data_IF_509758475851
#
_entry.id   IF_509758475851
#
_cell.length_a   1.000
_cell.length_b   1.000
_cell.length_c   1.000
_cell.angle_alpha   90.00
_cell.angle_beta   90.00
_cell.angle_gamma   90.00
#
_symmetry.space_group_name_H-M   'P 1'
#
loop_
_entity.id
_entity.type
_entity.pdbx_description
1 polymer ?
#
# COMPACT_ATOMS: atom_id res chain seq x y z
N UNK A 1 12.76 9.12 -34.56
CA UNK A 1 11.94 9.46 -32.92
C UNK A 1 10.50 8.47 -33.51
N UNK A 2 9.99 8.61 -31.98
CA UNK A 2 8.92 7.53 -32.00
C UNK A 2 7.64 8.28 -32.62
N UNK A 3 7.91 9.42 -32.98
CA UNK A 3 6.84 9.95 -34.69
C UNK A 3 6.93 9.52 -36.07
N UNK A 4 8.35 8.88 -35.60
CA UNK A 4 9.18 8.46 -37.42
C UNK A 4 8.02 7.10 -37.89
N UNK A 5 8.35 6.17 -36.56
CA UNK A 5 7.78 4.68 -35.78
C UNK A 5 6.38 4.71 -36.45
N UNK A 6 5.31 5.73 -35.62
CA UNK A 6 4.17 5.72 -36.30
C UNK A 6 3.56 5.95 -37.35
N UNK A 7 4.30 7.14 -37.98
CA UNK A 7 3.74 7.59 -39.49
C UNK A 7 4.06 6.29 -40.46
N UNK A 8 5.15 5.58 -40.26
CA UNK A 8 5.96 4.87 -41.26
C UNK A 8 5.13 3.40 -41.08
N UNK A 9 4.83 3.00 -39.94
CA UNK A 9 4.25 1.51 -39.47
C UNK A 9 2.75 1.35 -39.59
N UNK A 10 1.78 3.13 -39.52
CA UNK A 10 1.01 2.72 -39.46
C UNK A 10 0.28 3.35 -40.67
N UNK A 11 0.97 3.86 -42.00
CA UNK A 11 1.20 4.42 -42.86
C UNK A 11 0.20 5.44 -42.95
N UNK A 12 0.53 6.28 -42.13
CA UNK A 12 -0.16 7.84 -42.04
C UNK A 12 0.43 9.33 -42.62
N UNK A 13 1.32 9.01 -43.41
CA UNK A 13 1.46 9.86 -44.40
C UNK A 13 1.03 11.19 -44.90
N UNK A 14 1.29 12.37 -44.05
CA UNK A 14 0.30 13.57 -44.62
C UNK A 14 -1.11 13.69 -43.77
N UNK A 15 -0.79 13.00 -42.98
CA UNK A 15 -2.17 12.90 -42.65
C UNK A 15 -2.40 13.74 -40.97
N UNK A 16 -0.34 13.37 -39.91
CA UNK A 16 -0.64 13.98 -39.13
C UNK A 16 0.95 14.80 -38.89
N UNK A 17 0.62 15.54 -38.37
CA UNK A 17 2.50 16.63 -37.95
C UNK A 17 3.19 15.64 -36.82
N UNK A 18 4.32 15.86 -36.71
CA UNK A 18 5.15 15.43 -35.53
C UNK A 18 4.84 15.75 -34.52
N UNK A 19 4.52 17.52 -34.70
CA UNK A 19 3.77 17.98 -33.25
C UNK A 19 2.40 17.16 -32.84
N UNK A 20 1.71 17.28 -33.45
CA UNK A 20 0.54 16.25 -32.89
C UNK A 20 0.01 14.87 -32.44
N UNK A 21 1.71 14.06 -33.03
CA UNK A 21 1.64 12.66 -32.74
C UNK A 21 2.26 13.19 -31.53
N UNK A 22 3.53 13.95 -30.99
CA UNK A 22 4.15 14.13 -29.66
C UNK A 22 3.38 14.80 -28.64
N UNK A 23 2.61 15.55 -29.11
CA UNK A 23 1.34 16.55 -28.23
C UNK A 23 0.43 14.78 -27.37
N UNK A 24 -0.18 14.08 -28.51
CA UNK A 24 -0.99 12.56 -28.14
C UNK A 24 0.05 11.46 -26.85
N UNK A 25 1.67 11.37 -27.66
CA UNK A 25 2.22 10.99 -26.81
C UNK A 25 2.54 11.83 -25.14
N UNK A 26 2.51 12.65 -25.36
CA UNK A 26 2.63 13.77 -24.13
C UNK A 26 1.27 13.51 -22.95
N UNK A 27 -0.01 13.71 -24.11
CA UNK A 27 -1.48 13.54 -22.89
C UNK A 27 -1.38 12.04 -22.10
N UNK A 28 -0.71 10.94 -23.43
CA UNK A 28 -1.09 9.74 -23.02
C UNK A 28 -0.12 9.23 -21.64
N UNK A 29 1.18 10.12 -21.68
CA UNK A 29 1.87 9.61 -20.77
C UNK A 29 1.39 10.64 -19.65
N UNK A 30 1.16 11.51 -19.33
CA UNK A 30 0.95 12.15 -18.32
C UNK A 30 -0.79 11.79 -17.71
N UNK A 31 -1.67 11.45 -18.14
CA UNK A 31 -2.74 11.27 -18.19
C UNK A 31 -3.26 9.64 -18.24
N UNK A 32 -2.54 9.54 -18.81
CA UNK A 32 -2.97 7.39 -18.75
C UNK A 32 -3.13 7.01 -17.83
N UNK A 33 -4.33 5.82 -17.90
CA UNK A 33 -4.08 5.05 -16.37
C UNK A 33 -4.28 4.16 -16.95
N UNK A 34 -3.51 3.02 -16.43
CA UNK A 34 -3.68 1.62 -16.47
C UNK A 34 -4.78 0.80 -16.33
N UNK A 35 -5.27 -0.15 -17.19
CA UNK A 35 -6.82 -0.48 -16.96
C UNK A 35 -6.53 -2.30 -17.02
N UNK A 36 -6.10 -3.05 -15.66
CA UNK A 36 -5.90 -4.23 -15.62
C UNK A 36 -7.19 -5.27 -15.73
N UNK A 37 -8.01 -4.96 -16.87
CA UNK A 37 -9.60 -5.60 -17.09
C UNK A 37 -8.85 -6.70 -18.53
N UNK A 38 -8.05 -6.75 -18.77
CA UNK A 38 -7.09 -7.73 -19.98
C UNK A 38 -6.17 -7.87 -19.36
N UNK A 39 -5.80 -8.92 -20.36
CA UNK A 39 -4.47 -9.68 -20.55
C UNK A 39 -3.48 -9.28 -21.76
N UNK A 40 -2.89 -8.81 -22.69
CA UNK A 40 -1.94 -7.45 -21.53
C UNK A 40 -2.81 -6.60 -20.95
N UNK A 41 -2.55 -5.93 -19.70
CA UNK A 41 -3.14 -4.42 -19.76
C UNK A 41 -3.16 -3.51 -20.61
N UNK A 42 -4.42 -2.45 -20.78
CA UNK A 42 -4.20 -1.30 -21.32
C UNK A 42 -4.55 0.41 -20.87
N UNK A 43 -3.94 0.92 -21.85
CA UNK A 43 -3.97 2.36 -21.37
C UNK A 43 -5.10 3.06 -21.59
N UNK A 44 -6.20 3.56 -20.56
CA UNK A 44 -7.05 4.66 -21.25
C UNK A 44 -6.62 5.79 -20.33
N UNK A 45 -7.43 7.13 -21.21
CA UNK A 45 -6.90 8.50 -21.26
C UNK A 45 -8.56 9.12 -20.27
N UNK A 46 -8.76 9.58 -19.17
CA UNK A 46 -10.07 9.98 -18.84
C UNK A 46 -10.34 11.01 -18.71
N UNK A 47 -10.79 11.92 -19.38
CA UNK A 47 -11.10 13.45 -19.24
C UNK A 47 -11.11 13.82 -18.13
N UNK A 48 -12.78 13.88 -17.19
CA UNK A 48 -12.42 14.10 -16.04
C UNK A 48 -11.44 13.68 -14.66
N UNK A 49 -11.29 12.49 -14.64
CA UNK A 49 -9.87 12.32 -13.74
C UNK A 49 -8.91 12.69 -14.00
N UNK A 50 -8.48 12.83 -15.25
CA UNK A 50 -7.43 13.71 -15.29
C UNK A 50 -6.99 14.96 -14.80
N UNK A 51 -8.27 15.46 -13.95
CA UNK A 51 -8.53 16.99 -13.40
C UNK A 51 -7.99 16.45 -11.59
N UNK A 52 -7.89 15.63 -11.26
CA UNK A 52 -7.86 15.33 -9.70
C UNK A 52 -6.39 15.39 -9.64
N UNK A 53 -6.00 15.95 -8.63
CA UNK A 53 -4.58 16.17 -8.15
C UNK A 53 -3.96 15.21 -7.65
N UNK A 54 -2.48 15.11 -7.68
CA UNK A 54 -1.86 13.99 -6.46
C UNK A 54 -2.13 14.64 -5.05
N UNK A 55 -2.28 13.46 -4.47
CA UNK A 55 -1.83 13.58 -2.60
C UNK A 55 -1.02 12.13 -2.44
N UNK A 56 -0.35 12.31 -1.33
CA UNK A 56 0.14 10.94 -1.10
C UNK A 56 -0.77 10.02 -0.08
N UNK A 57 -1.60 11.02 0.79
CA UNK A 57 -2.71 10.58 1.28
C UNK A 57 -4.15 11.01 0.95
N UNK A 58 -3.92 10.52 -0.04
CA UNK A 58 -5.21 10.70 -1.05
C UNK A 58 -6.91 10.71 -0.06
N UNK A 59 -7.87 11.61 -0.39
CA UNK A 59 -8.93 11.43 -0.33
C UNK A 59 -10.17 11.19 -1.49
N UNK A 60 -9.61 10.22 -2.54
CA UNK A 60 -10.42 9.72 -3.47
C UNK A 60 -9.84 7.83 -3.72
N UNK A 61 -10.17 7.31 -3.88
CA UNK A 61 -10.09 5.47 -4.42
C UNK A 61 -10.38 5.78 -5.88
N UNK A 62 -10.09 4.93 -6.91
CA UNK A 62 -9.83 4.61 -8.35
C UNK A 62 -10.53 3.24 -8.25
N UNK A 63 -11.03 3.20 -9.32
CA UNK A 63 -11.74 1.32 -9.60
C UNK A 63 -12.17 1.54 -11.23
N UNK A 64 -12.56 0.29 -11.45
CA UNK A 64 -12.91 0.27 -12.73
C UNK A 64 -13.80 -0.44 -13.22
N UNK A 65 -15.35 -0.13 -13.76
CA UNK A 65 -16.27 -1.12 -14.20
C UNK A 65 -15.32 -2.47 -14.94
N UNK A 66 -16.21 -3.28 -15.52
CA UNK A 66 -16.37 -4.74 -16.28
C UNK A 66 -16.01 -4.20 -17.38
N UNK A 67 -16.80 -2.86 -18.13
CA UNK A 67 -16.62 -1.98 -19.26
C UNK A 67 -15.50 -1.05 -19.28
N UNK A 68 -14.81 -0.89 -18.75
CA UNK A 68 -13.26 0.11 -18.29
C UNK A 68 -13.87 1.17 -18.46
N UNK A 69 -14.87 1.65 -17.43
CA UNK A 69 -15.25 2.98 -17.03
C UNK A 69 -14.48 3.03 -15.83
N UNK A 70 -13.54 4.79 -15.30
CA UNK A 70 -13.05 4.54 -14.37
C UNK A 70 -14.53 4.81 -13.42
N UNK A 71 -14.12 5.02 -12.07
CA UNK A 71 -14.75 4.97 -10.96
C UNK A 71 -13.97 5.67 -10.03
N UNK A 72 -14.32 6.62 -9.78
CA UNK A 72 -13.92 7.52 -8.48
C UNK A 72 -14.62 7.35 -7.37
N UNK A 73 -14.31 7.55 -6.18
CA UNK A 73 -14.85 7.65 -4.90
C UNK A 73 -13.83 7.80 -3.89
N UNK A 74 -15.16 8.80 -3.05
CA UNK A 74 -14.77 9.61 -1.57
C UNK A 74 -13.96 8.28 -0.66
N UNK A 75 -12.87 7.85 -0.15
CA UNK A 75 -12.10 6.90 0.43
C UNK A 75 -11.92 7.46 2.06
N UNK A 76 -12.23 8.86 2.18
CA UNK A 76 -12.61 9.76 3.28
C UNK A 76 -13.73 10.40 3.32
N UNK A 77 -14.08 11.70 4.41
CA UNK A 77 -15.36 12.44 4.19
C UNK A 77 -14.30 13.49 3.84
N UNK A 78 -15.16 14.19 2.55
CA UNK A 78 -14.75 15.71 2.00
C UNK A 78 -15.29 16.63 2.47
N UNK A 79 -15.23 17.25 3.02
CA UNK A 79 -15.69 18.79 2.98
C UNK A 79 -16.30 19.54 1.89
N UNK A 80 -17.44 20.34 1.76
CA UNK A 80 -17.50 21.38 0.42
C UNK A 80 -16.55 22.01 0.23
N UNK A 81 -16.31 22.44 -1.03
CA UNK A 81 -15.19 23.12 -1.28
C UNK A 81 -13.97 22.24 -1.47
N UNK A 82 -13.33 21.45 -0.62
CA UNK A 82 -12.19 20.72 -0.52
C UNK A 82 -11.48 20.02 -2.00
N UNK A 83 -10.44 20.34 -2.36
CA UNK A 83 -9.85 19.80 -3.33
C UNK A 83 -9.96 18.24 -3.35
N UNK A 84 -10.14 17.71 -4.87
CA UNK A 84 -10.20 15.90 -4.99
C UNK A 84 -8.93 15.15 -5.10
N UNK A 85 -8.33 14.61 -4.60
CA UNK A 85 -7.12 14.22 -4.65
C UNK A 85 -6.78 12.45 -4.91
N UNK A 86 -5.90 12.08 -5.92
CA UNK A 86 -5.66 10.35 -5.83
C UNK A 86 -4.39 10.18 -5.59
N UNK A 87 -3.75 8.92 -5.13
CA UNK A 87 -2.49 8.35 -5.40
C UNK A 87 -1.98 7.84 -6.52
N UNK A 88 -0.98 9.28 -7.18
CA UNK A 88 -0.22 8.58 -8.63
C UNK A 88 0.89 8.01 -8.28
N UNK A 89 1.44 7.54 -6.85
CA UNK A 89 2.56 6.49 -7.12
C UNK A 89 1.77 5.52 -6.12
N UNK A 90 2.90 4.15 -6.03
CA UNK A 90 2.71 3.19 -4.82
C UNK A 90 2.64 4.05 -3.39
N UNK A 91 1.58 3.68 -2.53
CA UNK A 91 1.09 4.22 -1.45
C UNK A 91 2.19 4.11 -0.31
N UNK A 92 2.66 2.70 -0.23
CA UNK A 92 3.73 1.75 0.58
C UNK A 92 4.75 2.28 0.61
N UNK A 93 5.42 2.94 -1.04
CA UNK A 93 6.88 3.60 -1.42
C UNK A 93 7.06 4.20 0.08
N UNK A 94 8.59 4.54 0.16
CA UNK A 94 9.03 5.48 1.25
C UNK A 94 9.11 7.27 0.60
N UNK A 95 9.31 8.15 1.40
CA UNK A 95 8.84 9.70 1.04
C UNK A 95 10.02 9.86 -0.44
N UNK A 96 11.22 9.46 -0.01
CA UNK A 96 11.93 9.93 -1.09
C UNK A 96 11.77 9.08 -2.57
N UNK A 97 11.35 8.03 -2.73
CA UNK A 97 11.09 7.31 -3.92
C UNK A 97 10.20 8.12 -4.62
N UNK A 98 8.47 8.24 -3.88
CA UNK A 98 7.28 9.13 -3.93
C UNK A 98 7.97 9.94 -4.59
N UNK A 99 8.58 11.21 -3.91
CA UNK A 99 9.00 12.41 -4.41
C UNK A 99 9.60 12.55 -6.17
N UNK A 100 10.63 11.32 -6.40
CA UNK A 100 11.50 11.26 -7.22
C UNK A 100 10.95 10.54 -8.38
N UNK A 101 9.69 9.50 -8.01
CA UNK A 101 8.95 8.77 -8.91
C UNK A 101 7.80 10.42 -9.91
N UNK A 102 7.77 11.07 -9.19
CA UNK A 102 6.75 11.76 -9.56
C UNK A 102 7.54 13.05 -9.93
N UNK A 103 8.37 13.19 -9.67
CA UNK A 103 9.26 14.24 -10.60
C UNK A 103 10.12 14.05 -12.00
N UNK A 104 10.03 12.26 -11.81
CA UNK A 104 10.46 11.38 -13.28
C UNK A 104 9.64 11.19 -14.35
N UNK A 105 7.94 11.13 -13.84
CA UNK A 105 6.81 10.75 -14.40
C UNK A 105 5.82 11.54 -14.77
N UNK A 106 5.71 12.90 -13.87
CA UNK A 106 4.51 13.80 -13.86
C UNK A 106 5.33 15.17 -13.46
N UNK A 107 6.96 15.55 -13.75
CA UNK A 107 7.58 16.49 -13.70
C UNK A 107 6.89 17.46 -12.24
N UNK A 108 6.64 17.16 -11.43
CA UNK A 108 6.47 18.24 -10.15
C UNK A 108 7.01 17.60 -8.99
N UNK A 109 7.20 17.92 -8.27
CA UNK A 109 8.09 17.69 -6.57
C UNK A 109 6.41 17.79 -5.18
N UNK A 110 6.38 16.69 -5.57
CA UNK A 110 5.26 16.26 -3.86
C UNK A 110 5.55 17.08 -2.48
N UNK A 111 4.91 18.08 -2.60
CA UNK A 111 4.70 18.69 -0.95
C UNK A 111 3.47 18.78 -0.22
N UNK A 112 2.61 17.75 -0.46
CA UNK A 112 1.87 17.31 0.41
C UNK A 112 1.96 17.26 2.02
N UNK A 113 1.56 17.01 3.24
CA UNK A 113 1.06 17.03 4.30
C UNK A 113 2.12 15.82 4.62
N UNK A 114 1.78 14.39 4.09
CA UNK A 114 2.96 13.27 4.51
C UNK A 114 3.96 13.10 3.65
N UNK A 115 4.49 14.16 2.78
CA UNK A 115 5.83 14.51 2.58
C UNK A 115 6.82 15.42 3.33
N UNK A 116 5.89 16.29 3.24
CA UNK A 116 6.50 17.33 4.30
C UNK A 116 6.71 17.09 6.05
N UNK A 117 5.75 15.82 6.74
CA UNK A 117 6.42 15.22 7.38
C UNK A 117 7.61 14.43 7.59
N UNK A 118 7.99 14.34 8.08
CA UNK A 118 9.27 13.57 8.36
C UNK A 118 9.04 12.15 8.97
N UNK A 119 8.36 12.09 10.02
CA UNK A 119 7.73 11.18 11.00
C UNK A 119 6.21 10.27 9.64
N UNK A 120 6.09 10.74 8.53
CA UNK A 120 4.66 10.18 7.98
C UNK A 120 3.42 10.00 9.16
N UNK A 121 3.16 10.96 9.82
CA UNK A 121 2.13 11.06 10.57
C UNK A 121 2.50 10.25 11.84
N UNK A 122 3.46 10.22 11.88
CA UNK A 122 3.85 9.45 13.74
C UNK A 122 4.26 7.86 13.23
N UNK A 123 4.40 7.39 11.80
CA UNK A 123 4.39 6.49 11.28
C UNK A 123 5.80 5.53 11.62
N UNK A 124 6.93 6.58 11.64
CA UNK A 124 8.44 6.54 11.45
C UNK A 124 8.64 5.53 10.31
N UNK A 125 7.90 5.88 8.92
CA UNK A 125 7.87 5.01 7.88
C UNK A 125 9.00 5.02 7.15
N UNK A 126 9.80 5.89 7.22
CA UNK A 126 11.17 5.77 6.40
C UNK A 126 12.49 5.62 7.90
N UNK A 127 12.01 5.52 9.10
CA UNK A 127 13.07 5.94 9.76
C UNK A 127 14.06 4.66 10.22
N UNK A 128 15.20 5.70 10.86
CA UNK A 128 16.45 4.66 11.17
C UNK A 128 16.33 4.05 12.33
N UNK A 129 16.78 2.87 12.85
CA UNK A 129 17.14 2.51 14.77
C UNK A 129 18.43 3.35 14.70
N UNK A 130 18.47 4.44 15.91
CA UNK A 130 19.67 4.70 16.16
C UNK A 130 20.70 3.55 16.68
N UNK A 131 22.28 4.15 16.51
CA UNK A 131 22.87 2.69 16.96
C UNK A 131 23.66 3.54 17.94
N UNK A 132 23.71 4.39 18.57
CA UNK A 132 24.40 4.86 20.22
C UNK A 132 23.88 3.85 20.87
N UNK A 133 24.94 3.81 22.45
CA UNK A 133 24.68 2.66 23.29
C UNK A 133 24.16 3.27 24.15
N UNK A 134 22.19 2.29 24.41
CA UNK A 134 21.49 2.61 25.20
C UNK A 134 20.66 3.76 25.00
N UNK A 135 20.58 4.13 22.97
CA UNK A 135 19.29 4.83 22.63
C UNK A 135 18.65 4.05 22.09
N UNK A 136 17.23 4.10 22.30
CA UNK A 136 16.05 3.74 21.79
C UNK A 136 15.28 4.76 20.70
N UNK A 137 16.21 5.54 20.13
CA UNK A 137 15.08 6.46 19.55
C UNK A 137 15.52 6.18 17.89
N UNK A 138 15.01 7.23 17.01
CA UNK A 138 14.85 6.27 15.79
C UNK A 138 15.73 7.66 14.87
N UNK A 139 16.29 7.54 14.18
CA UNK A 139 16.85 8.87 12.99
C UNK A 139 15.70 8.34 11.91
N UNK A 140 15.90 10.42 11.63
CA UNK A 140 15.18 10.67 10.74
C UNK A 140 15.67 11.94 9.89
N UNK A 141 15.44 12.69 8.77
CA UNK A 141 16.22 13.47 8.28
C UNK A 141 15.80 14.68 8.86
N UNK A 142 16.29 15.70 9.03
CA UNK A 142 15.42 17.59 9.13
C UNK A 142 14.33 17.64 8.27
N UNK A 143 14.09 17.24 7.11
CA UNK A 143 13.49 17.44 5.72
C UNK A 143 13.65 16.50 4.92
N UNK A 144 12.54 16.02 3.91
CA UNK A 144 12.41 15.39 2.85
C UNK A 144 12.19 16.42 1.59
N UNK A 145 11.74 17.35 2.06
CA UNK A 145 11.58 18.43 0.90
C UNK A 145 12.93 19.02 0.17
N UNK A 146 13.67 18.30 -0.26
CA UNK A 146 14.78 18.76 -0.60
C UNK A 146 15.05 18.91 -2.54
N UNK A 147 15.87 19.60 -3.07
CA UNK A 147 15.39 19.79 -4.61
C UNK A 147 15.90 18.34 -5.00
N UNK A 148 15.73 17.78 -5.89
CA UNK A 148 16.26 16.59 -6.76
C UNK A 148 16.82 17.05 -7.97
N UNK A 149 18.07 16.42 -7.73
CA UNK A 149 19.06 16.59 -8.50
C UNK A 149 18.48 16.38 -9.96
N UNK A 150 19.07 17.39 -10.88
CA UNK A 150 18.24 17.06 -12.39
C UNK A 150 17.02 17.18 -13.03
N UNK A 151 15.91 17.77 -11.89
CA UNK A 151 14.53 17.87 -11.94
C UNK A 151 14.19 18.67 -11.86
N UNK A 152 14.17 19.34 -10.18
CA UNK A 152 14.19 20.87 -9.25
C UNK A 152 14.49 21.99 -10.40
N UNK A 153 13.33 22.53 -11.31
CA UNK A 153 13.67 23.47 -11.95
C UNK A 153 14.15 25.00 -11.15
N UNK A 154 15.64 25.84 -11.18
CA UNK A 154 16.07 26.69 -11.09
C UNK A 154 16.09 26.38 -8.93
N UNK A 155 16.95 25.21 -8.75
CA UNK A 155 16.81 25.00 -7.36
C UNK A 155 17.80 25.91 -6.66
N UNK A 156 17.58 26.23 -5.54
CA UNK A 156 18.27 27.36 -4.34
C UNK A 156 19.66 27.25 -4.32
N UNK A 157 20.86 27.64 -4.47
CA UNK A 157 22.25 27.30 -4.97
C UNK A 157 23.13 26.95 -3.26
N UNK A 158 21.87 27.67 -2.05
CA UNK A 158 22.28 27.41 -0.53
C UNK A 158 21.86 25.92 -0.54
N UNK A 159 20.92 25.36 -1.17
CA UNK A 159 20.05 24.16 -0.76
C UNK A 159 20.15 22.82 -1.50
N UNK A 160 20.90 23.44 -2.50
CA UNK A 160 21.39 22.13 -3.63
C UNK A 160 22.28 21.23 -3.83
N UNK A 161 23.07 21.67 -2.15
CA UNK A 161 24.39 20.87 -1.92
C UNK A 161 23.31 19.30 -1.08
N UNK A 162 23.22 18.46 -1.15
CA UNK A 162 23.05 17.11 -0.29
C UNK A 162 24.32 16.72 0.44
N UNK A 163 25.31 17.31 0.42
CA UNK A 163 26.77 16.98 1.20
C UNK A 163 26.24 17.37 2.63
N UNK A 164 25.23 17.78 3.01
CA UNK A 164 24.91 18.60 4.23
C UNK A 164 23.71 18.05 5.06
N UNK A 165 23.05 17.38 4.30
CA UNK A 165 21.86 16.01 4.97
C UNK A 165 22.66 15.12 5.76
N UNK A 166 21.44 15.44 7.17
CA UNK A 166 22.29 14.65 7.91
C UNK A 166 20.50 14.13 8.65
N UNK A 167 20.82 13.00 9.21
CA UNK A 167 19.49 12.12 10.19
C UNK A 167 20.03 12.36 11.51
N UNK A 168 18.67 12.89 12.50
CA UNK A 168 19.02 12.99 13.36
C UNK A 168 18.47 12.41 14.64
N UNK A 169 18.99 11.54 15.44
CA UNK A 169 17.74 10.67 16.32
C UNK A 169 17.19 11.58 17.40
N UNK A 170 15.68 11.18 17.26
CA UNK A 170 14.99 11.76 18.09
C UNK A 170 14.86 11.54 19.61
N UNK A 171 15.74 11.00 19.99
CA UNK A 171 16.18 10.58 21.23
C UNK A 171 17.49 11.21 22.19
N UNK A 172 18.28 10.43 21.62
CA UNK A 172 19.81 11.41 22.12
C UNK A 172 20.38 12.79 21.17
N UNK A 173 19.70 12.92 20.07
CA UNK A 173 20.14 14.01 19.09
C UNK A 173 21.86 13.37 18.62
N UNK A 174 21.98 11.99 17.93
CA UNK A 174 23.22 11.93 17.20
C UNK A 174 22.74 11.84 16.26
N UNK A 175 23.66 12.50 15.51
CA UNK A 175 23.64 12.61 14.25
C UNK A 175 24.16 12.17 12.86
N UNK A 176 24.00 11.02 11.86
CA UNK A 176 24.33 10.33 10.78
C UNK A 176 24.24 11.32 9.50
N UNK A 177 25.45 11.01 8.26
CA UNK A 177 25.11 11.67 7.25
C UNK A 177 24.07 10.61 6.50
N UNK A 178 23.44 11.91 5.22
CA UNK A 178 22.95 10.98 4.52
C UNK A 178 23.29 9.81 3.86
N UNK A 179 24.25 10.23 3.49
CA UNK A 179 25.19 8.97 3.06
C UNK A 179 25.35 7.29 3.02
N UNK A 180 25.85 7.63 4.99
CA UNK A 180 25.66 6.91 5.47
C UNK A 180 24.46 6.11 5.12
N UNK A 181 22.98 6.45 5.41
CA UNK A 181 21.56 6.00 5.51
C UNK A 181 21.46 5.53 3.95
N UNK A 182 21.74 6.52 3.21
CA UNK A 182 21.52 5.88 1.62
C UNK A 182 22.01 4.95 1.60
N UNK A 183 23.72 5.12 1.95
CA UNK A 183 23.93 2.84 1.47
C UNK A 183 23.39 2.15 2.48
N UNK A 184 23.56 1.95 3.45
CA UNK A 184 22.28 1.18 4.15
C UNK A 184 21.24 0.65 3.86
N UNK A 185 20.22 1.48 3.55
CA UNK A 185 19.25 1.27 2.35
C UNK A 185 19.23 1.09 1.22
N UNK A 186 20.43 1.03 0.66
CA UNK A 186 20.79 0.40 -0.66
C UNK A 186 20.88 -0.80 -0.36
N UNK A 187 22.07 -1.15 0.22
CA UNK A 187 22.43 -2.72 0.70
C UNK A 187 21.17 -3.44 0.78
N UNK A 188 20.56 -3.15 2.02
CA UNK A 188 19.22 -4.00 2.81
C UNK A 188 18.05 -3.75 1.21
N UNK A 189 18.37 -2.97 0.29
CA UNK A 189 17.51 -2.59 -1.65
C UNK A 189 18.00 -4.12 -2.17
N UNK A 190 19.00 -4.47 -1.58
CA UNK A 190 20.00 -5.13 -2.74
C UNK A 190 19.52 -6.77 -2.30
N UNK A 191 19.82 -7.19 -0.50
CA UNK A 191 19.21 -7.90 0.16
C UNK A 191 17.81 -8.62 -0.40
N UNK A 192 16.76 -7.32 -0.27
CA UNK A 192 15.56 -7.61 -0.49
C UNK A 192 15.81 -8.06 -2.04
N UNK A 193 16.06 -7.86 -3.01
CA UNK A 193 16.35 -7.90 -4.84
C UNK A 193 17.00 -9.22 -5.27
N UNK A 194 17.46 -10.13 -4.03
CA UNK A 194 18.32 -11.59 -4.19
C UNK A 194 17.19 -12.51 -3.72
N UNK A 195 16.41 -12.24 -2.43
CA UNK A 195 15.47 -12.56 -1.79
C UNK A 195 14.51 -13.88 -2.30
N UNK A 196 14.54 -14.80 -2.21
CA UNK A 196 13.42 -16.08 -3.12
C UNK A 196 12.22 -15.45 -2.44
N UNK A 197 11.91 -15.31 -4.11
CA UNK A 197 9.94 -15.21 -4.34
C UNK A 197 9.44 -16.20 -3.79
N UNK A 198 8.09 -16.12 -2.86
CA UNK A 198 7.36 -16.88 -2.60
C UNK A 198 7.81 -18.20 -1.42
N UNK A 199 8.46 -17.47 -0.28
CA UNK A 199 9.31 -18.15 0.71
C UNK A 199 8.95 -17.35 1.53
N UNK A 200 8.16 -17.81 2.26
CA UNK A 200 7.58 -17.00 3.66
C UNK A 200 8.52 -17.29 4.70
N UNK A 201 9.35 -18.45 5.18
CA UNK A 201 10.76 -18.47 5.98
C UNK A 201 11.79 -17.37 5.26
N UNK A 202 12.17 -17.24 4.00
CA UNK A 202 12.95 -16.29 3.84
C UNK A 202 12.37 -14.81 4.10
N UNK A 203 10.87 -14.25 4.54
CA UNK A 203 10.70 -13.24 4.31
C UNK A 203 10.57 -12.87 6.10
N UNK A 204 10.09 -14.02 7.29
CA UNK A 204 10.39 -13.97 8.06
C UNK A 204 11.89 -13.80 8.91
N UNK A 205 12.99 -14.70 7.87
CA UNK A 205 14.14 -13.72 8.09
C UNK A 205 14.86 -12.61 7.96
N UNK A 206 14.74 -12.11 6.70
CA UNK A 206 14.60 -11.04 6.54
C UNK A 206 14.06 -10.19 7.50
N UNK A 207 12.72 -9.81 7.84
CA UNK A 207 12.07 -9.13 8.83
C UNK A 207 13.06 -9.10 10.23
N UNK A 208 13.18 -9.98 10.58
CA UNK A 208 14.25 -10.02 11.73
C UNK A 208 15.38 -9.48 12.10
N UNK A 209 16.32 -10.06 10.64
CA UNK A 209 17.52 -9.03 10.57
C UNK A 209 17.31 -7.71 10.50
N UNK A 210 16.27 -7.57 9.46
CA UNK A 210 16.67 -5.95 9.48
C UNK A 210 15.47 -5.06 10.54
N UNK A 211 14.86 -5.79 11.46
CA UNK A 211 14.72 -5.04 12.53
C UNK A 211 15.58 -4.78 13.81
N UNK A 212 16.91 -5.01 13.42
CA UNK A 212 17.71 -4.45 13.95
C UNK A 212 18.65 -3.33 13.47
N UNK A 213 18.02 -2.87 12.76
CA UNK A 213 18.23 -1.44 11.76
C UNK A 213 17.28 -0.77 11.68
N UNK A 214 16.00 -1.30 11.14
CA UNK A 214 14.76 -0.29 10.72
C UNK A 214 13.43 0.02 11.68
N UNK A 215 12.90 0.93 11.87
CA UNK A 215 11.72 0.77 12.74
C UNK A 215 10.85 -0.38 12.02
N UNK A 216 10.01 -0.73 13.26
CA UNK A 216 8.78 -1.61 12.53
C UNK A 216 7.90 -1.57 11.79
N UNK A 217 7.52 0.15 11.21
CA UNK A 217 6.61 0.28 10.23
C UNK A 217 7.86 1.04 8.94
N UNK A 218 8.68 0.42 8.54
CA UNK A 218 9.77 1.03 7.80
C UNK A 218 8.68 0.56 6.69
N UNK A 219 8.98 1.30 5.42
CA UNK A 219 8.64 0.72 4.32
C UNK A 219 9.11 -0.83 3.30
N UNK A 220 10.36 -0.91 3.92
CA UNK A 220 10.96 -1.95 3.29
C UNK A 220 10.46 -3.29 4.79
N UNK A 221 10.27 -3.18 5.86
CA UNK A 221 9.59 -3.77 6.77
C UNK A 221 8.45 -4.33 6.55
N UNK A 222 7.66 -3.17 5.62
CA UNK A 222 5.59 -3.20 5.99
C UNK A 222 5.68 -4.10 4.40
N UNK A 223 6.63 -3.71 3.18
CA UNK A 223 6.66 -4.41 2.17
C UNK A 223 6.74 -6.16 2.02
N UNK A 224 7.65 -6.33 3.07
CA UNK A 224 8.15 -8.12 3.24
C UNK A 224 7.25 -8.36 3.86
N UNK A 225 6.84 -7.73 4.99
CA UNK A 225 5.50 -8.10 6.05
C UNK A 225 3.96 -8.62 5.45
N UNK A 226 3.83 -7.60 4.36
CA UNK A 226 2.58 -7.30 3.34
C UNK A 226 2.55 -8.67 2.25
N UNK A 227 3.95 -9.12 1.59
CA UNK A 227 4.18 -10.60 1.12
C UNK A 227 4.02 -11.42 1.94
N UNK A 228 4.68 -11.41 2.87
CA UNK A 228 4.15 -12.56 4.00
C UNK A 228 2.98 -12.79 4.48
N UNK A 229 2.04 -12.24 4.93
CA UNK A 229 0.85 -12.26 5.28
C UNK A 229 -0.39 -13.14 4.24
N UNK A 230 0.18 -12.27 2.47
CA UNK A 230 -0.47 -13.05 1.68
C UNK A 230 0.34 -14.10 1.14
N UNK A 231 1.21 -14.45 1.89
CA UNK A 231 1.79 -16.19 1.37
C UNK A 231 1.03 -17.25 2.07
N UNK A 232 1.38 -16.39 3.81
CA UNK A 232 0.89 -17.29 4.88
C UNK A 232 -0.61 -17.90 4.55
N UNK A 233 -0.55 -19.36 4.62
CA UNK A 233 -2.07 -20.24 4.10
C UNK A 233 -2.49 -20.04 3.02
N UNK A 234 -1.61 -19.68 1.73
CA UNK A 234 -2.38 -20.08 0.49
C UNK A 234 -1.66 -21.39 -0.48
N UNK A 235 -0.89 -22.82 0.48
CA UNK A 235 -0.81 -23.97 0.35
C UNK A 235 -2.27 -24.59 -0.30
N UNK A 236 -2.29 -25.56 -0.69
CA UNK A 236 -3.52 -26.66 -0.92
C UNK A 236 -4.25 -26.61 0.22
N UNK A 237 -3.87 -26.80 1.42
CA UNK A 237 -4.32 -26.97 2.84
C UNK A 237 -5.17 -25.75 3.64
N UNK A 238 -4.71 -24.62 3.02
CA UNK A 238 -5.30 -23.50 3.59
C UNK A 238 -4.54 -22.83 4.48
N UNK A 239 -5.62 -22.02 5.32
CA UNK A 239 -5.09 -21.53 7.06
C UNK A 239 -5.21 -23.20 8.06
N UNK A 240 -5.96 -23.98 7.16
CA UNK A 240 -6.19 -25.51 8.33
C UNK A 240 -4.86 -26.28 8.71
N UNK A 241 -3.91 -26.01 7.55
CA UNK A 241 -2.43 -26.85 7.86
C UNK A 241 -1.55 -26.06 8.25
N UNK A 242 -1.95 -24.45 9.10
CA UNK A 242 -0.84 -23.54 9.24
C UNK A 242 -0.59 -23.40 10.77
N UNK A 243 1.00 -23.58 10.94
CA UNK A 243 1.02 -23.46 12.53
C UNK A 243 0.09 -22.33 13.75
N UNK A 244 0.21 -22.53 14.83
CA UNK A 244 -0.97 -21.81 15.49
C UNK A 244 -0.13 -20.46 15.74
N UNK A 245 1.30 -20.13 15.67
CA UNK A 245 2.73 -19.71 15.61
C UNK A 245 2.28 -18.56 14.20
N UNK A 246 2.25 -18.93 13.55
CA UNK A 246 2.04 -18.59 11.64
C UNK A 246 0.90 -17.67 11.65
N UNK A 247 -0.46 -18.54 12.15
CA UNK A 247 -1.23 -18.25 12.15
C UNK A 247 -1.80 -16.85 13.08
N UNK A 248 -1.02 -16.82 14.09
CA UNK A 248 -0.67 -15.94 14.84
C UNK A 248 -0.11 -14.47 14.16
N UNK A 249 0.94 -14.80 13.54
CA UNK A 249 1.89 -14.01 12.74
C UNK A 249 0.74 -13.44 11.69
N UNK A 250 0.43 -14.56 10.63
CA UNK A 250 -0.50 -13.82 9.98
C UNK A 250 -1.46 -12.78 10.30
N UNK A 251 -1.93 -12.68 11.40
CA UNK A 251 -3.19 -11.90 12.23
C UNK A 251 -2.87 -10.73 12.85
N UNK A 252 -1.68 -10.58 12.99
CA UNK A 252 -0.56 -9.62 13.65
C UNK A 252 -0.08 -8.65 12.50
N UNK A 253 0.10 -9.48 11.36
CA UNK A 253 0.82 -8.58 10.07
C UNK A 253 -0.40 -8.13 9.38
N UNK A 254 -1.68 -8.79 9.32
CA UNK A 254 -2.64 -8.05 8.58
C UNK A 254 -3.17 -6.70 8.88
N UNK A 255 -3.40 -7.08 10.60
CA UNK A 255 -3.92 -6.11 11.17
C UNK A 255 -3.13 -4.68 11.25
N UNK A 256 -2.12 -5.14 11.45
CA UNK A 256 -0.74 -3.69 11.99
C UNK A 256 -0.66 -2.87 10.61
N UNK A 257 -0.55 -3.36 9.18
CA UNK A 257 -0.86 -3.05 7.67
C UNK A 257 -1.61 -2.97 7.31
N UNK A 258 -3.28 -2.96 8.13
CA UNK A 258 -4.58 -2.26 7.40
C UNK A 258 -4.66 -1.10 8.27
N UNK A 259 -4.20 -0.86 9.32
CA UNK A 259 -3.61 0.17 10.57
C UNK A 259 -3.07 1.55 10.03
N UNK A 260 -2.02 0.99 9.42
CA UNK A 260 -0.94 1.78 9.10
C UNK A 260 -1.41 2.17 7.83
N UNK A 261 -2.55 1.54 6.41
CA UNK A 261 -2.85 2.37 5.73
C UNK A 261 -4.04 3.49 5.76
N UNK A 262 -4.48 2.92 7.22
CA UNK A 262 -5.69 3.92 7.92
C UNK A 262 -4.95 5.56 7.95
N UNK A 263 -3.92 5.35 8.94
CA UNK A 263 -3.09 6.26 8.78
C UNK A 263 -2.61 7.27 7.69
N UNK A 264 -1.51 6.20 6.69
CA UNK A 264 -0.66 6.95 5.45
C UNK A 264 -1.34 7.07 4.75
N UNK A 265 -2.40 6.63 3.81
CA UNK A 265 -3.44 6.33 2.76
C UNK A 265 -4.78 5.87 2.99
N UNK A 266 -5.25 6.76 3.95
CA UNK A 266 -6.91 6.21 4.10
C UNK A 266 -7.75 5.65 2.97
N UNK A 267 -7.45 6.35 1.52
CA UNK A 267 -8.30 6.26 0.70
C UNK A 267 -8.30 4.73 -0.31
N UNK A 268 -6.49 4.09 0.18
CA UNK A 268 -6.32 2.78 -0.48
C UNK A 268 -6.97 1.59 0.07
N UNK A 269 -8.16 1.68 -0.72
CA UNK A 269 -9.73 0.53 -0.70
C UNK A 269 -8.92 -0.84 -0.94
N UNK A 270 -8.29 -0.87 -1.95
CA UNK A 270 -7.67 -2.41 -2.83
C UNK A 270 -7.16 -2.84 -1.89
N UNK A 271 -5.72 -2.72 -1.34
CA UNK A 271 -5.05 -3.16 -0.55
C UNK A 271 -5.35 -3.17 1.06
N UNK A 272 -6.22 -2.32 1.35
CA UNK A 272 -6.99 -2.51 2.79
C UNK A 272 -7.53 -3.54 2.65
N UNK A 273 -8.55 -3.41 1.87
CA UNK A 273 -9.58 -4.24 1.74
C UNK A 273 -9.27 -5.92 1.55
N UNK A 274 -8.39 -6.13 0.99
CA UNK A 274 -7.57 -7.40 0.64
C UNK A 274 -6.86 -7.61 2.21
N UNK A 275 -6.20 -6.92 2.95
CA UNK A 275 -6.07 -7.29 3.75
C UNK A 275 -6.26 -7.86 4.91
N UNK A 276 -7.73 -6.89 5.34
CA UNK A 276 -8.98 -7.18 6.09
C UNK A 276 -9.82 -9.04 5.50
N UNK A 277 -9.69 -8.78 4.19
CA UNK A 277 -10.16 -10.19 4.02
C UNK A 277 -9.23 -11.38 4.56
N UNK A 278 -7.97 -11.54 4.45
CA UNK A 278 -7.06 -12.19 4.74
C UNK A 278 -7.06 -12.29 6.61
N UNK A 279 -7.67 -11.10 7.31
CA UNK A 279 -7.63 -10.88 8.57
C UNK A 279 -8.99 -11.51 9.17
N UNK A 280 -9.83 -11.62 8.46
CA UNK A 280 -11.24 -12.13 8.43
C UNK A 280 -11.01 -13.48 8.87
N UNK A 281 -10.09 -14.17 7.41
CA UNK A 281 -9.90 -15.55 7.55
C UNK A 281 -8.97 -16.13 8.66
N UNK A 282 -8.05 -15.29 8.96
CA UNK A 282 -7.26 -15.75 10.27
C UNK A 282 -7.90 -15.65 11.42
N UNK A 283 -8.75 -14.61 11.83
CA UNK A 283 -9.43 -14.67 12.64
C UNK A 283 -10.54 -15.80 13.25
N UNK A 284 -11.22 -15.77 12.11
CA UNK A 284 -12.40 -17.14 12.16
C UNK A 284 -11.78 -18.84 12.28
N UNK A 285 -10.62 -19.04 11.53
CA UNK A 285 -9.59 -20.03 11.74
C UNK A 285 -9.36 -19.97 13.23
N UNK A 286 -8.39 -19.53 14.08
CA UNK A 286 -8.33 -19.34 15.50
C UNK A 286 -9.50 -19.19 16.19
N UNK A 287 -10.78 -18.80 15.61
CA UNK A 287 -11.60 -19.08 16.61
C UNK A 287 -12.13 -20.39 16.35
N UNK A 288 -12.37 -21.33 15.21
CA UNK A 288 -12.34 -22.71 15.20
C UNK A 288 -11.38 -23.33 15.74
N UNK A 289 -10.61 -23.29 15.91
CA UNK A 289 -9.23 -23.94 16.77
C UNK A 289 -9.52 -24.37 18.26
N UNK A 290 -9.58 -22.82 18.77
CA UNK A 290 -10.03 -22.48 20.27
C UNK A 290 -11.26 -23.04 20.77
N UNK A 291 -12.47 -23.21 19.79
CA UNK A 291 -13.49 -23.62 20.35
C UNK A 291 -13.80 -25.13 20.31
N UNK A 292 -12.51 -25.63 19.94
CA UNK A 292 -12.28 -27.55 20.43
C UNK A 292 -12.28 -27.47 21.85
N UNK A 293 -11.34 -26.69 22.44
CA UNK A 293 -11.29 -26.74 23.86
C UNK A 293 -12.18 -25.80 25.01
N UNK A 294 -12.36 -24.54 24.26
CA UNK A 294 -13.04 -23.65 25.22
C UNK A 294 -14.69 -23.46 24.79
N UNK A 295 -15.28 -24.46 23.74
CA UNK A 295 -16.45 -24.71 23.70
C UNK A 295 -17.27 -23.72 22.56
N UNK A 296 -18.42 -23.34 21.80
CA UNK A 296 -19.35 -22.64 21.19
C UNK A 296 -19.14 -20.60 21.36
N UNK A 297 -19.34 -20.99 22.95
CA UNK A 297 -19.16 -19.43 23.27
C UNK A 297 -18.35 -18.61 22.83
N UNK A 298 -16.52 -18.86 23.02
CA UNK A 298 -15.40 -19.10 22.10
C UNK A 298 -15.44 -18.61 20.72
N UNK A 299 -16.72 -19.67 20.30
CA UNK A 299 -16.13 -19.58 18.70
C UNK A 299 -17.05 -18.18 18.46
N UNK A 300 -18.60 -18.25 19.16
CA UNK A 300 -19.23 -17.09 18.46
C UNK A 300 -18.62 -15.46 18.85
N UNK A 301 -18.06 -15.37 20.40
CA UNK A 301 -16.73 -14.42 19.85
C UNK A 301 -15.99 -14.08 18.65
N UNK A 302 -15.42 -15.40 17.94
CA UNK A 302 -14.77 -14.90 16.92
C UNK A 302 -15.06 -14.80 15.49
N UNK A 303 -16.57 -15.12 15.45
CA UNK A 303 -16.90 -15.15 13.93
C UNK A 303 -17.61 -13.85 14.17
N UNK A 304 -18.29 -13.59 15.41
CA UNK A 304 -18.63 -11.94 15.40
C UNK A 304 -17.91 -11.12 14.99
N UNK A 305 -16.25 -11.20 15.23
CA UNK A 305 -15.09 -10.31 15.45
C UNK A 305 -14.93 -10.26 14.14
N UNK A 306 -14.48 -11.74 13.47
CA UNK A 306 -14.32 -11.62 11.49
C UNK A 306 -15.60 -11.24 10.87
N UNK A 307 -16.61 -11.65 11.73
CA UNK A 307 -18.22 -10.44 10.64
C UNK A 307 -17.73 -9.43 10.29
N UNK A 308 -17.57 -8.68 11.31
CA UNK A 308 -16.99 -7.27 11.83
C UNK A 308 -15.97 -6.84 10.77
N UNK A 309 -14.82 -7.67 10.80
CA UNK A 309 -13.88 -6.98 9.79
C UNK A 309 -14.38 -7.61 8.40
N UNK A 310 -15.00 -8.26 7.68
CA UNK A 310 -15.35 -9.02 6.54
C UNK A 310 -16.48 -7.79 5.92
N UNK A 311 -17.25 -7.31 6.89
CA UNK A 311 -17.94 -6.60 6.50
C UNK A 311 -17.34 -4.95 5.91
N UNK A 312 -16.62 -4.58 6.67
CA UNK A 312 -15.65 -3.46 6.24
C UNK A 312 -14.77 -4.19 4.67
N UNK A 313 -14.05 -5.48 5.01
CA UNK A 313 -13.36 -5.66 3.37
C UNK A 313 -14.65 -5.50 2.68
N UNK A 314 -15.41 -5.77 2.62
CA UNK A 314 -16.93 -6.10 1.85
C UNK A 314 -17.16 -4.72 1.28
N UNK A 315 -16.92 -3.69 2.00
CA UNK A 315 -17.60 -1.99 2.14
C UNK A 315 -16.25 -1.42 1.26
N UNK A 316 -14.96 -1.53 1.48
CA UNK A 316 -14.04 -1.33 0.79
C UNK A 316 -13.64 -2.02 -0.57
N UNK A 317 -13.55 -2.92 -0.84
CA UNK A 317 -13.89 -3.45 -2.18
C UNK A 317 -15.41 -3.45 -2.79
N UNK A 318 -16.18 -2.80 -2.77
CA UNK A 318 -17.95 -2.75 -3.97
C UNK A 318 -17.64 -2.50 -4.97
N UNK A 319 -16.66 -1.49 -5.44
CA UNK A 319 -16.38 -1.28 -6.33
C UNK A 319 -15.74 -1.96 -7.16
N UNK A 320 -15.00 -3.05 -6.96
CA UNK A 320 -14.34 -3.70 -7.55
C UNK A 320 -14.66 -4.48 -8.68
N UNK A 321 -14.38 -4.73 -9.75
CA UNK A 321 -14.77 -5.25 -10.89
C UNK A 321 -14.44 -6.82 -11.12
N UNK A 322 -15.45 -8.16 -11.57
CA UNK A 322 -14.97 -9.29 -10.93
C UNK A 322 -13.44 -10.15 -12.04
N UNK A 323 -13.11 -9.04 -12.28
CA UNK A 323 -12.12 -9.40 -13.61
C UNK A 323 -10.89 -9.51 -12.87
N UNK A 324 -11.10 -8.67 -11.45
CA UNK A 324 -9.71 -8.46 -10.92
C UNK A 324 -9.77 -9.08 -9.47
N UNK A 325 -8.69 -9.55 -8.79
CA UNK A 325 -8.67 -10.49 -7.63
C UNK A 325 -9.49 -9.72 -6.67
N UNK A 326 -9.03 -8.34 -6.25
CA UNK A 326 -10.09 -7.60 -5.87
C UNK A 326 -11.52 -7.78 -5.54
N UNK A 327 -12.35 -7.81 -6.86
CA UNK A 327 -13.72 -8.09 -7.21
C UNK A 327 -13.84 -9.41 -6.93
N UNK A 328 -13.08 -10.55 -6.89
CA UNK A 328 -13.62 -12.02 -6.38
C UNK A 328 -13.81 -12.23 -5.18
N UNK A 329 -12.58 -11.16 -4.18
CA UNK A 329 -12.54 -11.38 -3.09
C UNK A 329 -14.39 -10.66 -2.54
N UNK A 330 -14.04 -9.14 -3.33
CA UNK A 330 -15.58 -8.99 -2.70
C UNK A 330 -16.95 -9.56 -2.79
N UNK A 331 -17.23 -10.45 -3.75
CA UNK A 331 -17.94 -11.13 -4.09
C UNK A 331 -18.24 -12.56 -3.61
N UNK A 332 -16.94 -13.12 -2.36
CA UNK A 332 -16.62 -14.24 -1.89
C UNK A 332 -17.04 -13.63 0.04
N UNK A 333 -16.48 -11.80 -0.31
CA UNK A 333 -16.72 -11.67 1.35
C UNK A 333 -18.16 -11.70 1.45
N UNK A 334 -19.19 -11.19 0.29
CA UNK A 334 -20.72 -10.93 0.29
C UNK A 334 -21.22 -12.62 0.99
N UNK A 335 -20.41 -13.47 0.05
CA UNK A 335 -21.05 -14.91 0.26
C UNK A 335 -21.06 -15.12 1.58
N UNK A 336 -19.34 -14.84 2.01
CA UNK A 336 -18.84 -15.50 3.40
C UNK A 336 -20.05 -14.47 4.63
N UNK A 337 -20.28 -13.00 4.58
CA UNK A 337 -21.15 -12.77 5.23
C UNK A 337 -22.28 -13.45 5.71
N UNK A 338 -23.19 -13.80 4.75
CA UNK A 338 -24.30 -14.53 5.07
C UNK A 338 -24.30 -15.68 5.94
N UNK A 339 -23.28 -16.57 5.55
CA UNK A 339 -22.96 -17.79 5.99
C UNK A 339 -22.34 -17.92 7.49
N UNK A 340 -21.54 -16.53 7.79
CA UNK A 340 -21.08 -16.20 9.02
C UNK A 340 -22.68 -15.27 10.01
N UNK A 341 -23.31 -14.85 9.24
CA UNK A 341 -24.81 -13.96 9.96
C UNK A 341 -25.74 -15.48 10.45
N UNK A 342 -25.68 -16.84 9.35
CA UNK A 342 -26.63 -17.50 9.84
C UNK A 342 -25.75 -18.49 10.75
N UNK A 343 -24.35 -18.74 10.86
CA UNK A 343 -23.24 -19.10 12.19
C UNK A 343 -23.86 -18.57 13.01
N UNK A 344 -23.44 -17.52 13.57
CA UNK A 344 -24.07 -16.54 14.38
C UNK A 344 -25.52 -16.77 14.90
N UNK A 345 -26.32 -16.79 14.06
CA UNK A 345 -27.69 -16.83 14.60
C UNK A 345 -27.92 -18.38 15.13
N UNK A 346 -27.32 -19.24 14.64
CA UNK A 346 -27.29 -20.81 15.43
C UNK A 346 -26.35 -20.92 16.83
N UNK A 347 -25.20 -20.48 16.84
CA UNK A 347 -24.31 -20.31 18.15
C UNK A 347 -25.28 -19.87 19.07
N UNK A 348 -25.93 -18.41 18.68
CA UNK A 348 -26.74 -17.60 19.68
C UNK A 348 -27.65 -18.20 20.23
N UNK A 349 -28.75 -19.38 19.28
CA UNK A 349 -30.08 -19.69 19.73
C UNK A 349 -29.43 -21.06 20.69
N UNK A 350 -28.10 -22.03 20.51
CA UNK A 350 -27.88 -22.61 21.06
C UNK A 350 -27.13 -22.66 22.58
N UNK A 351 -26.91 -21.09 22.43
CA UNK A 351 -26.53 -20.68 24.17
C UNK A 351 -27.95 -20.72 24.80
N UNK A 352 -27.22 -20.96 26.58
CA UNK A 352 -28.75 -20.27 27.23
C UNK A 352 -28.52 -19.05 27.33
N UNK A 353 -29.62 -18.58 27.84
CA UNK A 353 -30.22 -17.23 27.95
C UNK A 353 -29.33 -16.95 28.90
N UNK A 354 -28.76 -15.65 29.09
CA UNK A 354 -28.01 -15.16 30.60
C UNK A 354 -29.38 -15.44 31.36
N UNK A 355 -29.51 -15.69 32.36
CA UNK A 355 -30.38 -15.86 33.55
C UNK A 355 -30.44 -14.37 34.16
#
# INVERSE_FOLDING_TARGET
>A
MISDFIIKFFKLDGMFTEEEIMKCCGIIQINGHEVPLMEPDYVAVFDRISMAEHNCSANCNKSFTSTGEIILSAGVDIAAGSHISVCYTDSLWGTEARRHHLADSKFFECTCRRCSDVTEFGTMFSAVKCKQKDCKGYLLPDTFILPILHKTKSPDPNTRGLDKKFWKCNSCQDAVSDAVIQQLLQDIGQELNVMPKGDADACERFVDHCSSYLHPSHFYMTDVSLALAQMIGQDTLGLAAVSDERLLLKTQLCKKIADLLETLAPAENRLRGSLLFELHAAVAETGRRKSLTDGPMVLLGYVTESRKILQESAALLRHEPPELPEGQLSRQAKINLVQMDELIRNLSSALPSPL
#
